data_IF_956432647540
#
_entry.id   IF_956432647540
#
_cell.length_a   1.000
_cell.length_b   1.000
_cell.length_c   1.000
_cell.angle_alpha   90.00
_cell.angle_beta   90.00
_cell.angle_gamma   90.00
#
_symmetry.space_group_name_H-M   'P 1'
#
loop_
_entity.id
_entity.type
_entity.pdbx_description
1 polymer ?
#
# COMPACT_ATOMS: atom_id res chain seq x y z
N UNK A 1 -7.41 -20.25 -16.28
CA UNK A 1 -6.42 -19.61 -17.54
C UNK A 1 -4.55 -20.08 -16.52
N UNK A 2 -4.03 -20.75 -16.87
CA UNK A 2 -2.66 -20.94 -16.08
C UNK A 2 -1.63 -19.81 -15.60
N UNK A 3 -1.95 -18.84 -14.42
CA UNK A 3 -1.02 -17.95 -14.52
C UNK A 3 0.50 -18.12 -14.03
N UNK A 4 0.91 -18.18 -15.09
CA UNK A 4 2.92 -18.38 -14.87
C UNK A 4 3.32 -17.87 -13.43
N UNK A 5 2.79 -17.08 -13.11
CA UNK A 5 3.32 -16.15 -12.49
C UNK A 5 2.01 -15.57 -11.25
N UNK A 6 2.40 -15.25 -10.05
CA UNK A 6 1.50 -15.10 -8.86
C UNK A 6 1.81 -14.41 -7.53
N UNK A 7 1.22 -13.35 -6.90
CA UNK A 7 2.06 -12.60 -5.83
C UNK A 7 1.48 -13.59 -4.53
N UNK A 8 2.22 -14.05 -4.04
CA UNK A 8 1.55 -14.94 -2.36
C UNK A 8 1.27 -13.92 -1.78
N UNK A 9 1.02 -14.67 -0.97
CA UNK A 9 0.36 -13.16 0.40
C UNK A 9 -0.31 -14.37 1.41
N UNK A 10 0.30 -13.57 2.64
CA UNK A 10 -0.17 -14.05 4.29
C UNK A 10 -1.33 -13.81 4.77
N UNK A 11 -2.63 -13.97 4.64
CA UNK A 11 -4.01 -13.65 5.16
C UNK A 11 -3.70 -13.63 7.07
N UNK A 12 -2.97 -14.74 7.52
CA UNK A 12 -2.75 -14.70 9.27
C UNK A 12 -1.86 -13.53 9.21
N UNK A 13 -0.77 -12.90 8.86
CA UNK A 13 0.20 -12.37 9.05
C UNK A 13 -0.42 -11.31 8.89
N UNK A 14 -1.47 -10.38 7.78
CA UNK A 14 -2.19 -9.69 7.91
C UNK A 14 -3.31 -9.48 8.73
N UNK A 15 -3.53 -10.43 10.00
CA UNK A 15 -4.70 -10.18 10.78
C UNK A 15 -3.79 -10.49 12.24
N UNK A 16 -2.70 -10.99 12.15
CA UNK A 16 -1.77 -10.49 13.26
C UNK A 16 -1.45 -9.35 13.61
N UNK A 17 -0.60 -8.47 12.21
CA UNK A 17 -0.60 -7.04 12.26
C UNK A 17 -1.56 -5.83 12.56
N UNK A 18 -2.78 -6.17 12.26
CA UNK A 18 -4.19 -5.75 12.45
C UNK A 18 -4.36 -5.68 13.99
N UNK A 19 -4.39 -6.86 14.57
CA UNK A 19 -4.33 -6.97 16.53
C UNK A 19 -3.32 -6.22 16.94
N UNK A 20 -1.99 -6.87 16.44
CA UNK A 20 -0.86 -5.80 16.90
C UNK A 20 -1.04 -4.53 17.12
N UNK A 21 -1.16 -4.10 15.96
CA UNK A 21 -1.17 -2.49 16.00
C UNK A 21 -2.38 -1.95 16.85
N UNK A 22 -3.27 -2.36 17.10
CA UNK A 22 -4.81 -1.97 17.57
C UNK A 22 -4.24 -2.22 19.22
N UNK A 23 -3.89 -3.07 19.79
CA UNK A 23 -3.27 -3.36 20.97
C UNK A 23 -2.06 -2.35 21.45
N UNK A 24 -1.47 -2.40 20.22
CA UNK A 24 0.20 -1.17 20.45
C UNK A 24 -0.11 -0.08 20.74
N UNK A 25 -1.20 0.42 20.32
CA UNK A 25 -1.50 2.26 20.55
C UNK A 25 -2.65 2.44 21.27
N UNK A 26 -3.76 1.08 21.27
CA UNK A 26 -5.02 1.44 22.06
C UNK A 26 -5.87 2.44 20.98
N UNK A 27 -6.03 2.07 19.93
CA UNK A 27 -6.54 3.11 18.84
C UNK A 27 -6.97 2.21 17.88
N UNK A 28 -8.41 2.19 17.11
CA UNK A 28 -8.91 2.30 15.82
C UNK A 28 -7.60 2.12 14.76
N UNK A 29 -7.77 1.24 13.79
CA UNK A 29 -6.73 1.33 12.92
C UNK A 29 -7.37 2.75 11.18
N UNK A 30 -7.07 2.97 10.94
CA UNK A 30 -7.33 3.41 9.43
C UNK A 30 -6.40 3.12 8.56
N UNK A 31 -6.53 1.73 7.83
CA UNK A 31 -5.27 0.94 6.79
C UNK A 31 -5.74 2.17 5.38
N UNK A 32 -4.48 2.15 5.26
CA UNK A 32 -4.36 2.52 3.54
C UNK A 32 -4.29 1.79 2.52
N UNK A 33 -4.73 1.48 1.72
CA UNK A 33 -4.61 0.42 1.02
C UNK A 33 -4.91 0.93 -0.54
N UNK A 34 -4.45 2.13 -0.61
CA UNK A 34 -4.13 2.85 -1.92
C UNK A 34 -3.36 2.17 -2.77
N UNK A 35 -3.13 2.63 -4.24
CA UNK A 35 -2.50 1.99 -4.91
C UNK A 35 -2.19 0.45 -4.99
N UNK A 36 -3.24 -0.24 -5.25
CA UNK A 36 -3.64 -1.39 -5.59
C UNK A 36 -3.12 -2.06 -4.03
N UNK A 37 -3.76 -1.67 -2.59
CA UNK A 37 -2.96 -2.32 -1.44
C UNK A 37 -1.53 -2.21 -1.34
N UNK A 38 -0.94 -1.24 -1.55
CA UNK A 38 0.92 -1.35 -1.93
C UNK A 38 1.04 -2.27 -2.91
N UNK A 39 0.49 -2.98 -3.95
CA UNK A 39 0.46 -3.70 -4.66
C UNK A 39 0.15 -5.38 -4.21
N UNK A 40 -0.47 -5.54 -3.24
CA UNK A 40 -0.91 -6.50 -2.28
C UNK A 40 -2.50 -7.12 -2.80
N UNK A 41 -2.95 -6.09 -3.87
CA UNK A 41 -4.39 -5.87 -4.19
C UNK A 41 -5.48 -5.66 -3.43
N UNK A 42 -6.12 -5.05 -3.88
CA UNK A 42 -7.09 -3.63 -2.96
C UNK A 42 -8.03 -4.40 -2.46
N UNK A 43 -8.84 -5.35 -3.61
CA UNK A 43 -9.66 -6.16 -3.17
C UNK A 43 -9.58 -7.35 -2.29
N UNK A 44 -8.89 -7.92 -1.96
CA UNK A 44 -8.23 -8.90 -1.84
C UNK A 44 -8.07 -8.75 -0.11
N UNK A 45 -7.00 -7.79 -0.02
CA UNK A 45 -7.05 -6.89 1.39
C UNK A 45 -8.26 -5.94 2.04
N UNK A 46 -8.75 -5.28 1.13
CA UNK A 46 -10.14 -4.58 2.01
C UNK A 46 -11.35 -5.93 2.29
N UNK A 47 -11.25 -7.24 1.64
CA UNK A 47 -12.53 -7.85 2.48
C UNK A 47 -11.80 -8.69 3.49
N UNK A 48 -10.24 -8.75 3.39
CA UNK A 48 -9.87 -9.62 3.99
C UNK A 48 -9.86 -8.41 5.55
N UNK A 49 -9.70 -7.51 5.59
CA UNK A 49 -9.95 -6.61 6.53
C UNK A 49 -11.14 -6.57 7.13
N UNK A 50 -12.21 -6.25 6.33
CA UNK A 50 -13.80 -6.19 6.78
C UNK A 50 -14.03 -7.39 7.57
N UNK A 51 -13.37 -8.71 7.25
CA UNK A 51 -13.26 -9.62 8.06
C UNK A 51 -13.00 -9.46 9.31
N UNK A 52 -11.81 -9.18 9.17
CA UNK A 52 -11.17 -8.64 10.89
C UNK A 52 -11.51 -7.50 11.35
N UNK A 53 -12.66 -6.78 11.04
CA UNK A 53 -13.59 -6.18 12.02
C UNK A 53 -13.11 -4.48 11.66
N UNK A 54 -12.33 -4.18 10.57
CA UNK A 54 -11.79 -2.66 10.18
C UNK A 54 -12.78 -2.59 9.08
N UNK A 55 -13.25 -2.21 9.09
CA UNK A 55 -14.76 -1.20 8.18
C UNK A 55 -13.95 0.34 7.68
N UNK A 56 -13.36 0.89 8.21
CA UNK A 56 -12.61 2.42 7.66
C UNK A 56 -11.79 1.54 6.84
N UNK A 57 -11.04 2.23 5.52
CA UNK A 57 -10.47 2.74 4.72
C UNK A 57 -10.34 3.49 4.33
N UNK A 58 -8.08 3.83 3.59
CA UNK A 58 -8.42 4.82 2.95
C UNK A 58 -7.61 4.83 2.13
N UNK A 59 -7.67 5.52 0.70
CA UNK A 59 -7.50 5.74 -0.45
C UNK A 59 -6.70 6.81 -0.87
N UNK A 60 -6.29 6.92 -2.14
CA UNK A 60 -5.55 8.03 -2.86
C UNK A 60 -6.98 8.71 -3.52
N UNK A 61 -7.28 7.98 -4.18
CA UNK A 61 -8.21 8.33 -5.68
C UNK A 61 -9.62 7.89 -5.12
N UNK A 62 -10.32 8.62 -6.01
CA UNK A 62 -12.16 8.38 -6.20
C UNK A 62 -12.21 6.86 -6.98
N UNK A 63 -11.68 6.95 -8.09
CA UNK A 63 -11.51 5.60 -8.74
C UNK A 63 -11.12 4.28 -7.63
N UNK A 64 -10.26 4.48 -7.35
CA UNK A 64 -9.93 3.26 -6.46
C UNK A 64 -10.93 2.93 -5.27
N UNK A 65 -11.56 4.14 -4.58
CA UNK A 65 -13.06 4.04 -3.97
C UNK A 65 -14.05 3.84 -4.58
N UNK A 66 -14.79 3.49 -5.62
CA UNK A 66 -15.24 3.54 -6.81
C UNK A 66 -15.76 2.04 -6.96
N UNK A 67 -14.53 1.70 -7.46
CA UNK A 67 -14.14 0.11 -7.73
C UNK A 67 -13.78 -0.98 -6.09
N UNK A 68 -13.64 -0.07 -5.33
CA UNK A 68 -13.91 -0.34 -3.94
C UNK A 68 -15.62 -0.88 -3.71
N UNK A 69 -16.28 -0.10 -4.23
CA UNK A 69 -17.42 0.39 -3.54
C UNK A 69 -18.16 -1.01 -4.40
N UNK A 70 -18.00 -0.85 -5.67
CA UNK A 70 -18.62 -1.74 -6.62
C UNK A 70 -18.32 -3.61 -6.22
N UNK A 71 -16.74 -3.85 -6.30
CA UNK A 71 -16.77 -5.10 -5.27
C UNK A 71 -17.14 -5.18 -3.82
N UNK A 72 -17.72 -4.77 -2.98
CA UNK A 72 -17.97 -5.25 -1.76
C UNK A 72 -19.24 -5.48 -2.06
N UNK A 73 -20.36 -4.82 -2.91
CA UNK A 73 -21.56 -5.10 -3.35
C UNK A 73 -21.40 -6.48 -3.70
N UNK A 74 -20.49 -7.45 -4.23
CA UNK A 74 -20.94 -8.40 -4.34
C UNK A 74 -21.22 -9.32 -3.05
N UNK A 75 -20.56 -8.93 -1.76
CA UNK A 75 -20.94 -9.51 -0.46
C UNK A 75 -22.08 -9.20 0.34
N UNK A 76 -22.88 -8.30 -0.35
CA UNK A 76 -23.97 -8.00 -0.48
C UNK A 76 -23.90 -6.99 1.29
N UNK A 77 -22.91 -6.63 1.41
CA UNK A 77 -22.36 -5.31 2.81
C UNK A 77 -22.08 -4.03 2.39
N UNK A 78 -22.71 -3.44 3.27
CA UNK A 78 -22.79 -1.57 3.08
C UNK A 78 -22.10 -0.69 4.43
N UNK A 79 -22.00 -1.62 5.24
CA UNK A 79 -21.31 -1.23 6.73
C UNK A 79 -19.89 -0.43 6.43
N UNK A 80 -19.19 -0.53 5.63
CA UNK A 80 -17.44 0.35 5.68
C UNK A 80 -17.30 1.86 5.14
N UNK A 81 -16.73 2.40 5.23
CA UNK A 81 -16.74 3.88 4.86
C UNK A 81 -15.07 3.63 4.20
N UNK A 82 -15.00 4.38 3.16
CA UNK A 82 -13.58 4.62 2.35
C UNK A 82 -13.44 5.99 2.39
N UNK A 83 -12.59 6.55 3.12
CA UNK A 83 -11.99 8.06 3.09
C UNK A 83 -10.85 8.14 1.91
N UNK A 84 -11.50 9.39 0.94
CA UNK A 84 -10.57 9.32 -0.26
C UNK A 84 -9.53 10.44 -0.18
N UNK A 85 -8.08 10.41 -0.22
CA UNK A 85 -7.26 11.21 0.14
C UNK A 85 -7.39 12.76 -0.85
N UNK A 86 -7.59 12.59 -2.02
CA UNK A 86 -7.53 13.31 -3.14
C UNK A 86 -8.75 14.35 -3.02
N UNK A 87 -8.49 15.69 -3.62
CA UNK A 87 -9.82 16.68 -4.07
C UNK A 87 -10.67 16.12 -5.03
N UNK A 88 -12.04 16.15 -4.30
CA UNK A 88 -12.94 15.95 -5.13
C UNK A 88 -13.73 16.33 -5.76
N UNK A 89 -13.93 16.81 -7.26
CA UNK A 89 -14.85 17.32 -8.13
C UNK A 89 -16.18 16.85 -8.67
N UNK A 90 -16.10 15.43 -8.98
CA UNK A 90 -17.24 14.65 -9.01
C UNK A 90 -18.03 14.38 -8.19
N UNK A 91 -19.00 15.39 -7.59
CA UNK A 91 -20.09 15.07 -7.07
C UNK A 91 -21.01 14.63 -7.30
N UNK A 92 -21.68 13.62 -8.41
CA UNK A 92 -22.46 12.88 -8.92
C UNK A 92 -21.62 11.70 -8.70
N UNK A 93 -20.61 11.37 -8.56
CA UNK A 93 -20.39 9.92 -8.09
C UNK A 93 -20.18 10.10 -6.80
N UNK A 94 -19.59 10.68 -5.98
CA UNK A 94 -19.97 11.04 -4.19
C UNK A 94 -21.55 10.71 -3.39
N UNK A 95 -22.47 11.19 -4.51
CA UNK A 95 -23.88 10.77 -4.32
C UNK A 95 -24.44 9.26 -4.70
N UNK A 96 -23.83 8.99 -5.41
CA UNK A 96 -24.04 7.87 -6.22
C UNK A 96 -23.66 6.89 -4.97
N UNK A 97 -22.37 6.93 -3.90
CA UNK A 97 -21.55 6.07 -3.39
C UNK A 97 -21.57 6.18 -1.90
N UNK A 98 -22.68 5.99 -1.50
CA UNK A 98 -22.65 7.16 0.03
C UNK A 98 -21.92 6.24 0.94
N UNK A 99 -21.16 5.50 0.80
CA UNK A 99 -19.90 4.67 1.54
C UNK A 99 -18.47 5.32 1.60
N UNK A 100 -18.67 6.44 0.12
CA UNK A 100 -17.28 7.45 -0.01
C UNK A 100 -16.79 8.69 0.82
N UNK A 101 -16.05 8.81 1.37
CA UNK A 101 -15.97 9.76 2.34
C UNK A 101 -14.66 11.01 1.63
N UNK A 102 -15.10 11.89 1.18
CA UNK A 102 -14.12 12.92 0.73
C UNK A 102 -13.24 13.20 1.79
N UNK A 103 -12.11 13.92 1.35
CA UNK A 103 -11.15 14.76 1.89
C UNK A 103 -11.76 16.31 1.71
N UNK A 104 -11.40 17.21 2.57
CA UNK A 104 -11.82 18.63 2.42
C UNK A 104 -10.57 19.50 2.06
N UNK A 105 -10.18 20.13 1.22
CA UNK A 105 -8.53 21.13 1.55
C UNK A 105 -8.76 22.60 1.65
N UNK A 106 -10.27 22.97 1.29
CA UNK A 106 -9.96 24.23 1.40
C UNK A 106 -11.74 24.42 2.07
N UNK A 107 -11.89 25.55 2.73
CA UNK A 107 -13.60 26.15 2.79
C UNK A 107 -14.42 26.37 1.73
N UNK A 108 -13.75 26.49 1.05
CA UNK A 108 -14.52 26.48 -0.56
C UNK A 108 -14.72 25.02 -0.90
N UNK A 109 -14.34 23.89 -0.91
CA UNK A 109 -14.48 22.65 -1.05
C UNK A 109 -16.29 22.50 0.26
N UNK A 110 -15.85 22.99 1.40
CA UNK A 110 -16.81 22.41 2.02
C UNK A 110 -18.02 22.94 1.53
N UNK A 111 -18.10 24.30 1.00
CA UNK A 111 -19.20 25.12 0.38
C UNK A 111 -19.91 24.62 -0.89
N UNK A 112 -18.92 23.71 -1.86
CA UNK A 112 -19.40 23.14 -3.02
C UNK A 112 -19.88 21.50 -2.82
N UNK A 113 -19.25 21.08 -1.80
CA UNK A 113 -19.92 19.85 -1.23
C UNK A 113 -21.36 19.70 -0.78
N UNK A 114 -21.73 21.22 0.07
CA UNK A 114 -23.14 21.35 0.51
C UNK A 114 -23.82 21.83 -0.67
N UNK A 115 -22.92 22.53 -1.80
CA UNK A 115 -24.15 22.72 -2.66
C UNK A 115 -24.36 21.62 -3.38
N UNK A 116 -23.73 20.45 -3.37
CA UNK A 116 -23.80 19.36 -4.33
C UNK A 116 -24.86 18.27 -3.13
N UNK A 117 -24.99 18.61 -2.36
CA UNK A 117 -26.03 18.00 -1.36
C UNK A 117 -25.02 17.19 -0.60
N UNK A 118 -23.40 17.01 -0.86
CA UNK A 118 -23.00 15.80 0.17
C UNK A 118 -23.34 16.48 1.51
N UNK A 119 -23.53 15.87 2.65
CA UNK A 119 -23.51 15.62 3.87
C UNK A 119 -22.30 15.54 4.89
N UNK A 120 -22.53 16.85 5.41
CA UNK A 120 -21.39 17.04 6.29
C UNK A 120 -20.62 16.13 6.68
N UNK A 121 -21.16 15.04 7.63
CA UNK A 121 -21.04 14.04 8.64
C UNK A 121 -20.28 13.08 7.50
N UNK A 122 -20.28 12.85 6.16
CA UNK A 122 -19.07 12.38 5.18
C UNK A 122 -17.70 13.09 4.83
N UNK A 123 -17.83 14.46 4.98
CA UNK A 123 -16.64 15.16 5.14
C UNK A 123 -15.56 15.19 6.03
N UNK A 124 -13.85 14.90 5.18
CA UNK A 124 -13.10 14.88 6.58
C UNK A 124 -11.96 15.94 5.93
N UNK A 125 -12.59 17.04 7.22
CA UNK A 125 -11.00 18.00 7.04
C UNK A 125 -9.62 17.83 6.91
N UNK A 126 -8.97 18.04 5.97
CA UNK A 126 -7.23 18.51 6.19
C UNK A 126 -6.81 19.71 6.42
N UNK A 127 -5.72 19.48 7.17
CA UNK A 127 -5.07 20.82 7.69
C UNK A 127 -3.91 20.73 7.29
N UNK A 128 -2.95 21.45 6.63
CA UNK A 128 -1.70 21.92 6.27
C UNK A 128 -0.83 22.95 7.09
N UNK A 129 0.00 21.78 7.86
CA UNK A 129 0.72 22.58 8.39
C UNK A 129 2.17 23.00 7.90
N UNK A 130 2.82 22.75 6.10
CA UNK A 130 3.67 23.24 5.43
C UNK A 130 4.13 22.19 5.55
N UNK A 131 3.47 21.03 4.69
CA UNK A 131 3.87 19.81 3.96
C UNK A 131 3.76 20.46 2.55
N UNK A 132 2.86 21.22 2.24
CA UNK A 132 3.57 22.15 0.63
C UNK A 132 2.06 20.91 -0.43
N UNK A 133 0.72 20.21 0.26
CA UNK A 133 0.40 19.35 -0.65
C UNK A 133 -0.60 19.49 -0.69
N UNK A 134 -1.71 19.67 0.48
CA UNK A 134 -3.11 19.94 0.70
C UNK A 134 -3.23 20.14 0.94
N UNK A 135 -4.83 20.72 1.57
CA UNK A 135 -5.55 21.13 3.11
C UNK A 135 -6.13 22.46 3.67
N UNK A 136 -6.35 22.55 4.23
CA UNK A 136 -7.16 23.77 4.46
C UNK A 136 -5.68 24.68 5.58
N UNK A 137 -5.29 26.22 5.03
CA UNK A 137 -4.29 26.57 5.45
C UNK A 137 -4.35 26.48 7.35
N UNK A 138 -3.27 26.85 7.88
CA UNK A 138 -3.26 27.18 9.37
C UNK A 138 -3.97 28.67 9.56
N UNK A 139 -3.69 29.46 8.71
CA UNK A 139 -4.32 30.85 9.16
C UNK A 139 -5.67 30.90 9.08
N UNK A 140 -6.06 29.87 8.06
CA UNK A 140 -8.05 29.63 8.06
C UNK A 140 -8.73 29.24 9.26
N UNK A 141 -7.99 28.56 10.17
CA UNK A 141 -8.59 27.64 10.91
C UNK A 141 -9.59 28.69 12.04
N UNK A 142 -9.62 30.03 11.88
CA UNK A 142 -10.08 30.95 12.74
C UNK A 142 -11.85 31.05 12.17
N UNK A 143 -11.68 30.87 10.56
CA UNK A 143 -12.55 31.44 10.01
C UNK A 143 -13.51 29.87 9.99
N UNK A 144 -12.89 28.70 9.45
CA UNK A 144 -13.03 27.30 9.66
C UNK A 144 -13.98 27.36 11.17
N UNK A 145 -13.69 28.04 12.31
CA UNK A 145 -14.11 27.26 13.94
C UNK A 145 -15.52 28.48 13.41
N UNK A 146 -15.53 29.61 13.09
CA UNK A 146 -16.80 29.99 12.47
C UNK A 146 -18.05 29.69 11.88
N UNK A 147 -17.25 28.83 10.68
CA UNK A 147 -18.42 28.47 10.13
C UNK A 147 -18.83 26.76 10.93
N UNK A 148 -17.87 26.02 11.55
CA UNK A 148 -18.46 24.66 12.43
C UNK A 148 -19.45 25.30 13.62
N UNK A 149 -18.83 26.21 13.80
CA UNK A 149 -19.68 26.84 15.49
C UNK A 149 -21.04 27.83 14.84
N UNK A 150 -21.21 28.22 13.98
CA UNK A 150 -22.39 29.10 13.25
C UNK A 150 -23.69 28.02 13.21
N UNK A 151 -23.12 26.79 12.41
CA UNK A 151 -24.02 25.93 11.66
C UNK A 151 -24.03 24.64 12.35
N UNK A 152 -23.07 24.42 13.39
CA UNK A 152 -23.54 23.25 14.43
C UNK A 152 -22.85 22.19 13.46
N UNK A 153 -21.62 21.92 12.86
CA UNK A 153 -21.40 21.36 11.88
C UNK A 153 -20.59 19.95 12.52
N UNK A 154 -20.65 18.67 12.30
CA UNK A 154 -20.52 17.79 12.36
C UNK A 154 -19.94 17.10 11.56
N UNK A 155 -18.49 16.74 11.44
CA UNK A 155 -17.60 15.74 10.07
C UNK A 155 -17.41 14.74 10.60
N UNK A 156 -17.51 13.76 9.42
CA UNK A 156 -16.51 12.74 9.50
C UNK A 156 -14.94 12.87 10.16
N UNK A 157 -14.15 13.30 9.80
CA UNK A 157 -12.88 13.34 10.22
C UNK A 157 -12.00 14.50 10.17
N UNK A 158 -11.16 14.79 11.01
CA UNK A 158 -10.09 15.94 11.18
C UNK A 158 -8.55 14.86 11.00
N UNK A 159 -7.81 15.83 9.83
CA UNK A 159 -6.40 14.69 9.97
C UNK A 159 -5.32 15.68 9.51
N UNK A 160 -4.20 15.34 9.49
CA UNK A 160 -2.86 16.21 8.88
C UNK A 160 -1.93 14.80 8.34
N UNK A 161 -0.90 15.40 8.06
CA UNK A 161 0.01 14.64 7.80
C UNK A 161 1.41 14.68 8.48
N UNK A 162 1.54 13.78 9.35
CA UNK A 162 2.96 13.58 10.12
C UNK A 162 4.11 13.60 9.29
N UNK A 163 4.66 15.14 9.07
CA UNK A 163 5.75 14.71 8.14
C UNK A 163 6.87 15.47 9.33
N UNK A 164 7.73 15.15 9.27
CA UNK A 164 9.17 15.59 10.08
C UNK A 164 10.50 15.38 9.18
N UNK A 165 11.43 16.20 9.74
CA UNK A 165 12.75 16.05 9.28
C UNK A 165 13.83 15.33 10.29
N UNK A 166 13.34 15.90 11.69
CA UNK A 166 13.57 15.33 12.92
C UNK A 166 12.42 14.98 14.23
N UNK A 167 12.30 14.57 15.08
CA UNK A 167 11.52 14.30 16.42
C UNK A 167 11.44 15.16 17.05
N UNK A 168 11.95 16.27 16.85
CA UNK A 168 11.40 17.39 17.28
C UNK A 168 10.26 18.60 16.94
N UNK A 169 10.76 18.70 15.62
CA UNK A 169 9.53 19.02 14.13
C UNK A 169 8.84 18.45 14.83
N UNK A 170 8.36 17.00 14.64
CA UNK A 170 7.36 16.09 14.88
C UNK A 170 5.99 16.33 15.72
N UNK A 171 6.93 16.49 16.77
CA UNK A 171 6.32 17.13 18.24
C UNK A 171 5.82 18.76 18.01
N UNK A 172 6.74 19.42 17.18
CA UNK A 172 6.02 20.40 16.72
C UNK A 172 4.68 20.99 16.10
N UNK A 173 4.59 19.43 15.31
CA UNK A 173 3.32 19.28 14.28
C UNK A 173 2.56 18.74 15.32
N UNK A 174 2.47 18.12 15.77
CA UNK A 174 1.68 17.25 16.93
C UNK A 174 1.01 18.20 17.77
N UNK A 175 1.64 19.33 18.62
CA UNK A 175 1.70 20.37 19.03
C UNK A 175 0.66 21.04 18.52
N UNK A 176 0.79 21.94 17.40
CA UNK A 176 0.03 22.45 16.55
C UNK A 176 -1.35 21.33 15.54
N UNK A 177 -1.49 20.74 15.85
CA UNK A 177 -2.98 19.72 15.02
C UNK A 177 -3.62 19.44 16.34
N UNK A 178 -3.09 18.87 17.58
CA UNK A 178 -3.43 19.08 18.69
C UNK A 178 -4.61 20.42 19.28
N UNK A 179 -3.89 21.62 19.22
CA UNK A 179 -4.40 22.77 19.19
C UNK A 179 -5.55 23.02 18.52
N UNK A 180 -5.38 22.94 17.19
CA UNK A 180 -6.42 22.93 15.96
C UNK A 180 -8.00 21.86 16.34
N UNK A 181 -7.58 20.76 16.49
CA UNK A 181 -8.39 19.87 16.89
C UNK A 181 -9.17 20.26 18.25
N UNK A 182 -8.38 20.77 19.09
CA UNK A 182 -9.39 21.31 20.69
C UNK A 182 -10.03 22.93 20.12
N UNK A 183 -9.42 24.21 19.16
CA UNK A 183 -10.25 25.15 18.75
C UNK A 183 -11.14 24.80 18.13
N UNK A 184 -11.39 23.49 17.12
CA UNK A 184 -12.32 23.32 16.37
C UNK A 184 -13.66 22.52 16.94
N UNK A 185 -12.90 22.12 18.16
CA UNK A 185 -13.74 20.82 19.08
C UNK A 185 -14.50 19.39 18.43
N UNK A 186 -12.73 18.69 19.70
CA UNK A 186 -12.67 17.39 19.36
C UNK A 186 -14.51 16.66 18.69
N UNK A 187 -15.22 17.03 19.24
CA UNK A 187 -16.29 16.13 19.53
C UNK A 187 -17.23 16.75 18.45
N UNK A 188 -16.55 17.26 17.60
CA UNK A 188 -17.19 17.69 16.17
C UNK A 188 -16.86 16.67 14.98
N UNK A 189 -15.81 15.53 15.20
CA UNK A 189 -15.27 14.71 14.67
C UNK A 189 -15.42 13.56 14.84
N UNK A 190 -15.94 12.57 14.04
CA UNK A 190 -16.17 10.83 14.34
C UNK A 190 -14.69 10.30 14.55
N UNK A 191 -13.88 10.47 13.85
CA UNK A 191 -12.41 9.96 13.30
C UNK A 191 -11.75 11.70 13.33
N UNK A 192 -10.29 11.10 14.28
CA UNK A 192 -9.55 12.08 14.18
C UNK A 192 -7.82 11.37 13.89
N UNK A 193 -7.12 11.59 12.83
CA UNK A 193 -5.71 11.05 12.52
C UNK A 193 -4.53 12.08 11.95
N UNK A 194 -3.61 11.67 12.42
CA UNK A 194 -2.26 12.53 11.87
C UNK A 194 -1.38 11.82 11.72
N UNK A 195 -1.10 10.63 12.18
CA UNK A 195 0.20 9.54 12.32
C UNK A 195 0.33 8.99 10.63
N UNK A 196 1.60 8.47 10.09
CA UNK A 196 2.33 7.93 9.05
C UNK A 196 2.68 6.56 10.25
N UNK A 197 2.96 5.83 9.21
CA UNK A 197 4.05 4.41 9.60
C UNK A 197 5.05 5.13 10.77
N UNK A 198 6.35 5.68 10.08
CA UNK A 198 6.95 6.42 11.44
C UNK A 198 6.42 7.02 12.71
N UNK A 199 5.42 7.50 12.46
CA UNK A 199 4.48 8.50 13.41
C UNK A 199 3.91 7.39 14.83
N UNK A 200 3.71 6.33 13.74
CA UNK A 200 2.95 5.53 14.48
C UNK A 200 4.13 4.48 15.74
N UNK A 201 5.22 4.50 15.52
CA UNK A 201 6.09 3.99 16.13
C UNK A 201 6.34 5.33 17.08
N UNK A 202 7.31 6.12 16.36
CA UNK A 202 7.80 7.11 17.29
C UNK A 202 7.00 8.17 18.44
N UNK A 203 5.71 8.25 18.20
CA UNK A 203 4.78 8.88 19.33
C UNK A 203 3.70 8.68 19.53
N UNK A 204 3.33 9.14 20.95
CA UNK A 204 1.96 8.75 21.61
C UNK A 204 0.77 10.17 21.64
N UNK A 205 -0.20 9.78 20.56
CA UNK A 205 -0.74 10.85 20.53
C UNK A 205 -2.30 10.89 20.70
N UNK A 206 -2.13 11.63 21.88
CA UNK A 206 -3.60 11.49 22.46
C UNK A 206 -5.02 11.66 21.85
N UNK A 207 -4.85 12.98 21.43
CA UNK A 207 -5.97 13.51 20.62
C UNK A 207 -6.48 12.82 19.49
N UNK A 208 -5.50 11.78 18.62
CA UNK A 208 -6.00 10.98 17.98
C UNK A 208 -6.87 9.71 17.96
N UNK A 209 -7.87 9.34 17.40
CA UNK A 209 -9.20 8.68 18.04
C UNK A 209 -8.41 7.18 16.98
N UNK A 210 -8.09 7.40 15.84
CA UNK A 210 -7.60 6.14 14.80
C UNK A 210 -5.55 6.62 14.52
N UNK A 211 -5.01 5.58 14.32
CA UNK A 211 -4.07 5.68 13.31
C UNK A 211 -3.81 5.16 12.36
N UNK A 212 -3.55 6.22 11.51
CA UNK A 212 -3.38 5.97 10.04
C UNK A 212 -2.04 5.29 9.47
N UNK A 213 -2.34 3.61 9.08
CA UNK A 213 -1.16 2.56 8.70
C UNK A 213 -1.09 3.05 7.38
N UNK A 214 0.13 2.80 6.89
CA UNK A 214 0.11 2.34 5.16
C UNK A 214 1.19 1.11 5.30
N UNK A 215 2.52 1.36 5.10
CA UNK A 215 3.39 -0.10 5.26
C UNK A 215 3.39 -1.00 6.05
N UNK A 216 3.38 -0.46 7.73
CA UNK A 216 3.42 -1.21 8.37
C UNK A 216 2.47 -2.10 8.94
N UNK A 217 0.77 -1.73 8.11
CA UNK A 217 -0.41 -3.26 8.38
C UNK A 217 0.15 -4.69 7.43
N UNK A 218 1.02 -4.33 6.27
CA UNK A 218 1.27 -5.45 5.48
C UNK A 218 2.51 -6.10 5.89
N UNK A 219 3.03 -5.52 7.39
CA UNK A 219 4.56 -5.72 7.71
C UNK A 219 6.03 -5.24 7.22
N UNK A 220 5.51 -4.37 6.53
CA UNK A 220 6.58 -3.86 5.88
C UNK A 220 7.55 -2.41 6.38
N UNK A 221 8.46 -2.56 7.23
CA UNK A 221 9.16 -2.17 7.97
C UNK A 221 10.38 -1.26 7.52
N UNK A 222 10.97 -0.36 7.78
CA UNK A 222 11.84 0.25 7.01
C UNK A 222 13.19 -0.13 8.00
N UNK A 223 14.13 -1.09 7.68
CA UNK A 223 15.51 -1.46 8.84
C UNK A 223 16.15 -0.09 9.41
N UNK A 224 16.05 0.12 10.70
CA UNK A 224 16.99 0.61 11.13
C UNK A 224 15.79 1.85 11.91
N UNK A 225 14.30 1.85 11.67
CA UNK A 225 14.00 3.36 11.80
C UNK A 225 13.03 2.51 12.92
N UNK A 226 12.34 1.18 12.97
CA UNK A 226 11.16 0.84 14.04
C UNK A 226 11.50 -1.06 14.00
N UNK A 227 11.15 -1.27 15.50
CA UNK A 227 11.20 -2.72 15.46
C UNK A 227 9.94 -3.19 16.41
N UNK A 228 9.05 -2.99 15.31
CA UNK A 228 7.62 -3.82 15.65
C UNK A 228 6.99 -5.40 15.45
N UNK A 229 6.53 -6.10 16.11
CA UNK A 229 6.04 -7.98 15.97
C UNK A 229 5.74 -7.44 14.62
N UNK A 230 5.58 -6.97 13.54
CA UNK A 230 5.10 -7.22 12.42
C UNK A 230 5.32 -8.21 11.76
N UNK A 231 4.35 -9.40 10.59
CA UNK A 231 4.93 -10.34 9.78
C UNK A 231 4.57 -9.85 8.70
N UNK A 232 5.57 -10.06 7.93
CA UNK A 232 5.34 -9.76 6.46
C UNK A 232 4.15 -10.58 5.65
N UNK A 233 2.94 -9.94 5.20
CA UNK A 233 2.05 -10.37 4.26
C UNK A 233 2.46 -10.63 3.17
N UNK A 234 4.00 -9.90 2.28
CA UNK A 234 3.71 -10.53 0.97
C UNK A 234 5.17 -11.53 1.05
N UNK A 235 4.47 -12.76 0.28
CA UNK A 235 5.99 -13.95 1.03
C UNK A 235 6.54 -14.22 -0.78
N UNK A 236 6.49 -13.93 -1.59
CA UNK A 236 7.04 -13.94 -2.65
C UNK A 236 6.39 -13.65 -3.82
N UNK A 237 6.99 -13.54 -4.90
CA UNK A 237 6.34 -13.82 -6.03
C UNK A 237 6.77 -15.27 -6.92
N UNK A 238 5.77 -15.89 -7.12
CA UNK A 238 5.93 -17.36 -7.02
C UNK A 238 5.50 -17.86 -8.68
N UNK A 239 6.39 -18.79 -9.22
CA UNK A 239 6.01 -19.35 -10.42
C UNK A 239 6.90 -20.54 -10.54
N UNK A 240 7.14 -21.19 -12.01
CA UNK A 240 7.94 -22.15 -12.12
C UNK A 240 8.57 -22.03 -13.43
N UNK A 241 9.98 -22.90 -13.43
CA UNK A 241 10.90 -22.64 -14.43
C UNK A 241 9.91 -23.49 -15.57
N UNK A 242 10.24 -22.70 -17.21
CA UNK A 242 9.60 -23.36 -17.96
C UNK A 242 10.32 -24.09 -18.68
N UNK A 243 11.95 -23.25 -19.01
CA UNK A 243 12.88 -24.11 -19.55
C UNK A 243 14.01 -24.43 -19.26
N UNK A 244 15.09 -25.32 -19.49
CA UNK A 244 16.32 -25.08 -19.13
C UNK A 244 17.83 -25.39 -20.29
N UNK A 245 18.11 -24.87 -20.35
CA UNK A 245 19.09 -25.10 -21.27
C UNK A 245 20.70 -25.44 -21.46
N UNK A 246 21.31 -25.89 -21.58
CA UNK A 246 22.85 -25.98 -21.69
C UNK A 246 23.77 -24.81 -22.24
N UNK A 247 24.47 -24.18 -21.40
CA UNK A 247 25.18 -22.74 -22.04
C UNK A 247 26.05 -23.24 -23.11
N UNK A 248 26.67 -24.65 -23.49
CA UNK A 248 27.13 -25.27 -24.43
C UNK A 248 25.86 -25.17 -25.70
N UNK A 249 24.92 -25.17 -25.69
CA UNK A 249 24.39 -25.16 -26.53
C UNK A 249 23.64 -23.72 -27.29
N UNK A 250 24.36 -22.90 -26.19
CA UNK A 250 23.78 -21.39 -27.09
C UNK A 250 24.56 -20.43 -27.17
N UNK A 251 24.69 -19.76 -28.08
CA UNK A 251 25.26 -18.24 -28.76
C UNK A 251 25.33 -17.25 -27.66
N UNK A 252 23.77 -17.12 -27.21
CA UNK A 252 23.42 -15.61 -26.62
C UNK A 252 22.31 -16.17 -25.50
N UNK A 253 22.33 -15.61 -24.81
CA UNK A 253 21.36 -15.56 -23.22
C UNK A 253 20.45 -14.54 -24.43
N UNK A 254 19.18 -14.41 -24.80
CA UNK A 254 18.42 -13.69 -25.74
C UNK A 254 19.27 -12.03 -26.14
N UNK A 255 19.43 -10.87 -25.70
CA UNK A 255 20.23 -9.93 -26.13
C UNK A 255 21.79 -10.24 -25.53
N UNK A 256 22.04 -11.06 -24.50
CA UNK A 256 23.57 -10.76 -23.88
C UNK A 256 24.17 -11.98 -24.63
N UNK A 257 24.98 -11.74 -24.77
CA UNK A 257 26.79 -12.38 -24.99
C UNK A 257 26.75 -13.10 -23.85
N UNK A 258 27.74 -14.40 -24.27
CA UNK A 258 27.68 -15.47 -22.86
C UNK A 258 28.76 -15.29 -22.02
N UNK A 259 29.83 -13.80 -21.99
CA UNK A 259 30.88 -13.16 -21.67
C UNK A 259 30.08 -12.84 -20.24
N UNK A 260 29.03 -11.98 -20.30
CA UNK A 260 27.95 -11.56 -19.22
C UNK A 260 27.57 -12.60 -17.98
N UNK A 261 27.81 -13.71 -18.53
CA UNK A 261 26.87 -15.28 -17.92
C UNK A 261 28.49 -14.79 -16.05
N UNK A 262 28.20 -15.59 -14.96
CA UNK A 262 29.22 -16.16 -13.91
C UNK A 262 30.02 -17.20 -14.66
N UNK A 263 31.29 -16.66 -14.36
CA UNK A 263 32.05 -17.73 -14.57
C UNK A 263 31.81 -19.50 -14.14
N UNK A 264 31.20 -20.55 -15.01
CA UNK A 264 31.39 -21.88 -14.69
C UNK A 264 29.78 -22.64 -14.39
N UNK A 265 28.76 -21.26 -14.83
CA UNK A 265 27.65 -21.56 -15.09
C UNK A 265 27.08 -22.61 -15.97
N UNK A 266 26.68 -23.52 -16.04
CA UNK A 266 26.64 -24.55 -16.93
C UNK A 266 24.98 -24.96 -17.27
N UNK A 267 24.07 -24.18 -16.85
CA UNK A 267 22.70 -24.08 -17.58
C UNK A 267 21.90 -22.54 -17.32
N UNK A 268 20.87 -22.39 -17.81
CA UNK A 268 20.20 -21.34 -18.25
C UNK A 268 18.86 -21.95 -17.90
N UNK A 269 18.04 -21.47 -16.98
CA UNK A 269 16.84 -21.48 -16.81
C UNK A 269 15.92 -20.46 -17.12
N UNK A 270 14.94 -20.56 -18.08
CA UNK A 270 14.08 -19.36 -18.38
C UNK A 270 12.55 -19.42 -17.93
N UNK A 271 11.87 -18.85 -17.28
CA UNK A 271 10.55 -18.15 -16.38
C UNK A 271 9.57 -17.20 -17.36
N UNK A 272 8.66 -17.62 -17.30
CA UNK A 272 7.38 -16.64 -17.85
C UNK A 272 7.43 -15.43 -17.24
N UNK A 273 8.18 -14.60 -16.85
CA UNK A 273 8.10 -13.14 -16.42
C UNK A 273 8.92 -12.57 -16.61
N UNK A 274 8.39 -11.04 -17.50
CA UNK A 274 9.04 -10.12 -17.77
C UNK A 274 8.97 -8.75 -17.30
N UNK A 275 9.53 -7.54 -18.22
CA UNK A 275 9.18 -6.37 -17.87
C UNK A 275 7.75 -6.04 -17.88
N UNK A 276 7.24 -6.59 -18.83
CA UNK A 276 5.76 -6.41 -19.76
C UNK A 276 4.93 -6.89 -18.51
N UNK A 277 5.14 -7.93 -17.76
CA UNK A 277 4.45 -8.37 -16.56
C UNK A 277 4.57 -7.18 -15.17
N UNK A 278 5.64 -6.19 -15.60
CA UNK A 278 5.84 -5.56 -14.43
C UNK A 278 7.28 -5.57 -13.50
N UNK A 279 7.79 -6.43 -13.84
CA UNK A 279 8.92 -7.27 -13.76
C UNK A 279 10.08 -6.56 -14.11
N UNK A 280 10.84 -5.64 -13.89
CA UNK A 280 11.36 -4.55 -14.67
C UNK A 280 13.24 -4.86 -14.64
N UNK A 281 13.91 -4.70 -15.68
CA UNK A 281 15.24 -4.81 -15.56
C UNK A 281 16.44 -4.56 -14.78
N UNK A 282 16.08 -4.01 -13.83
CA UNK A 282 16.19 -3.40 -12.87
C UNK A 282 16.75 -4.25 -11.89
N UNK A 283 16.53 -5.80 -11.97
CA UNK A 283 16.58 -7.35 -11.26
C UNK A 283 17.27 -7.97 -12.08
N UNK A 284 18.06 -7.37 -13.29
CA UNK A 284 19.27 -7.92 -13.69
C UNK A 284 20.14 -7.98 -12.30
N UNK A 285 21.13 -9.50 -12.22
CA UNK A 285 21.89 -9.42 -11.18
C UNK A 285 21.29 -9.42 -9.44
N UNK A 286 19.96 -9.29 -9.69
CA UNK A 286 19.72 -10.03 -8.26
C UNK A 286 19.16 -11.23 -8.33
N UNK A 287 18.91 -11.65 -7.36
CA UNK A 287 18.38 -13.24 -6.84
C UNK A 287 17.19 -13.34 -6.83
N UNK A 288 17.14 -15.04 -7.01
CA UNK A 288 15.75 -15.57 -7.10
C UNK A 288 16.16 -16.88 -6.14
N UNK A 289 15.02 -17.73 -5.46
CA UNK A 289 15.15 -18.97 -4.80
C UNK A 289 14.31 -19.86 -5.70
N UNK A 290 14.93 -20.98 -5.84
CA UNK A 290 14.70 -22.49 -6.60
C UNK A 290 14.97 -23.23 -5.71
N UNK A 291 14.57 -24.06 -5.05
CA UNK A 291 14.68 -25.31 -3.86
C UNK A 291 15.69 -25.45 -3.01
N UNK A 292 15.41 -23.93 -2.06
CA UNK A 292 16.21 -23.44 -1.01
C UNK A 292 17.22 -23.10 -1.41
N UNK A 293 17.79 -22.90 -2.28
CA UNK A 293 19.38 -22.25 -2.96
C UNK A 293 18.72 -20.95 -4.36
N UNK A 294 19.96 -20.14 -3.50
CA UNK A 294 19.63 -18.53 -4.64
C UNK A 294 20.55 -18.59 -5.59
N UNK A 295 19.79 -18.12 -6.49
CA UNK A 295 20.77 -17.87 -8.05
C UNK A 295 20.23 -16.74 -8.60
N UNK A 296 21.28 -16.31 -9.39
CA UNK A 296 21.50 -15.27 -10.08
C UNK A 296 20.69 -14.91 -11.43
N UNK A 297 19.46 -14.31 -11.34
CA UNK A 297 19.10 -13.60 -12.90
C UNK A 297 19.71 -12.52 -13.08
N UNK A 298 20.50 -13.74 -14.37
CA UNK A 298 20.57 -13.10 -15.79
C UNK A 298 20.47 -11.82 -16.45
N UNK A 299 18.96 -12.02 -17.33
CA UNK A 299 18.42 -11.01 -17.95
C UNK A 299 17.12 -11.00 -17.61
N UNK A 300 16.64 -9.85 -18.10
CA UNK A 300 15.23 -9.59 -18.09
C UNK A 300 14.76 -9.18 -19.14
N UNK A 301 13.79 -10.08 -19.96
CA UNK A 301 13.27 -9.28 -20.96
C UNK A 301 11.72 -8.73 -21.04
N UNK A 302 11.14 -8.78 -22.02
CA UNK A 302 9.63 -8.31 -22.19
C UNK A 302 8.53 -9.60 -21.44
N UNK A 303 8.83 -10.71 -21.71
CA UNK A 303 8.00 -11.43 -21.61
C UNK A 303 8.61 -12.74 -20.37
N UNK A 304 9.86 -12.66 -20.38
CA UNK A 304 10.49 -14.02 -20.01
C UNK A 304 11.98 -13.42 -19.31
N UNK A 305 12.31 -14.17 -17.94
CA UNK A 305 13.85 -13.78 -17.18
C UNK A 305 14.69 -15.23 -17.33
N UNK A 306 15.96 -14.98 -17.49
CA UNK A 306 16.53 -16.07 -17.51
C UNK A 306 17.76 -16.11 -16.62
N UNK A 307 17.52 -17.21 -15.47
CA UNK A 307 18.38 -17.31 -14.56
C UNK A 307 19.72 -18.74 -14.56
N UNK A 308 20.73 -17.60 -14.30
CA UNK A 308 21.88 -18.74 -14.33
C UNK A 308 21.74 -20.14 -13.24
N UNK A 309 21.51 -21.63 -14.02
CA UNK A 309 21.35 -22.49 -12.32
C UNK A 309 22.12 -23.58 -12.76
N UNK A 310 21.99 -24.47 -11.86
CA UNK A 310 23.09 -25.43 -11.45
C UNK A 310 22.07 -27.08 -12.37
N UNK A 311 23.12 -28.16 -12.26
CA UNK A 311 22.15 -29.31 -12.88
C UNK A 311 21.44 -30.25 -11.51
N UNK A 312 20.87 -29.47 -10.41
CA UNK A 312 19.81 -29.23 -9.64
C UNK A 312 17.97 -29.14 -9.93
N UNK A 313 18.37 -27.85 -11.03
CA UNK A 313 17.17 -27.30 -11.10
C UNK A 313 16.56 -28.12 -12.74
N UNK A 314 15.38 -28.19 -12.42
CA UNK A 314 14.70 -28.88 -13.60
C UNK A 314 13.56 -27.96 -14.09
N UNK A 315 12.64 -28.61 -15.70
CA UNK A 315 11.47 -27.99 -15.90
C UNK A 315 10.40 -27.74 -14.86
N UNK A 316 9.37 -27.52 -14.53
CA UNK A 316 8.44 -27.46 -13.42
C UNK A 316 8.63 -26.95 -12.23
N UNK A 317 10.04 -26.94 -11.77
CA UNK A 317 10.27 -26.34 -10.21
C UNK A 317 10.29 -25.08 -9.99
N UNK A 318 9.73 -24.87 -8.74
CA UNK A 318 9.21 -23.42 -8.75
C UNK A 318 10.16 -22.94 -8.09
N UNK A 319 9.90 -21.23 -8.38
CA UNK A 319 10.82 -20.37 -8.13
C UNK A 319 9.79 -19.21 -7.60
N UNK A 320 10.99 -18.34 -6.62
CA UNK A 320 10.48 -17.28 -5.91
C UNK A 320 11.55 -16.13 -6.29
N UNK A 321 10.74 -15.18 -6.67
CA UNK A 321 10.92 -13.84 -7.01
C UNK A 321 11.06 -13.02 -5.66
N UNK A 322 11.75 -11.89 -5.71
CA UNK A 322 11.82 -11.40 -4.53
C UNK A 322 11.64 -11.64 -2.93
N UNK A 323 12.27 -13.03 -2.87
CA UNK A 323 12.36 -13.95 -1.89
C UNK A 323 13.37 -13.38 -0.34
N UNK A 324 13.94 -12.11 -0.81
CA UNK A 324 14.44 -11.21 -0.03
C UNK A 324 14.59 -9.76 -0.41
N UNK A 325 13.18 -9.16 0.40
CA UNK A 325 13.27 -7.94 0.08
C UNK A 325 13.99 -6.39 0.60
N UNK A 326 14.75 -7.02 1.23
CA UNK A 326 15.25 -5.90 2.39
C UNK A 326 17.10 -5.81 0.92
N UNK A 327 17.12 -7.38 0.86
CA UNK A 327 18.31 -7.53 -0.31
C UNK A 327 17.97 -7.02 -2.00
N UNK A 328 17.25 -7.04 -2.27
CA UNK A 328 16.74 -6.81 -3.45
C UNK A 328 16.29 -5.01 -3.40
N UNK A 329 15.50 -4.63 -2.48
CA UNK A 329 15.80 -2.64 -2.34
C UNK A 329 17.21 -2.11 -2.40
N UNK A 330 18.65 -2.84 -1.13
CA UNK A 330 19.57 -2.43 -1.11
C UNK A 330 20.20 -2.47 -2.64
N UNK A 331 20.27 -3.57 -3.68
CA UNK A 331 20.60 -3.75 -4.93
C UNK A 331 20.10 -2.72 -6.04
N UNK A 332 18.63 -2.51 -5.99
CA UNK A 332 17.86 -1.87 -7.34
C UNK A 332 17.62 -0.66 -6.82
N UNK A 333 17.74 -0.33 -5.23
CA UNK A 333 17.55 1.25 -4.88
C UNK A 333 15.98 1.74 -4.79
N UNK A 334 15.72 0.77 -4.70
CA UNK A 334 13.61 0.68 -4.44
C UNK A 334 13.26 -0.05 -3.39
N UNK A 335 11.91 0.17 -3.22
CA UNK A 335 11.20 -0.55 -1.74
C UNK A 335 10.34 -1.19 -2.53
N UNK A 336 10.45 -2.44 -2.12
CA UNK A 336 9.63 -3.65 -2.43
C UNK A 336 8.49 -3.51 -2.89
N UNK A 337 7.45 -2.25 -2.19
CA UNK A 337 6.09 -1.88 -2.54
C UNK A 337 6.33 -1.32 -4.02
N UNK A 338 7.42 -0.46 -4.36
CA UNK A 338 7.33 0.22 -5.91
C UNK A 338 7.52 -0.85 -6.33
N UNK A 339 8.39 -1.80 -6.20
CA UNK A 339 8.73 -2.75 -7.32
C UNK A 339 6.88 -4.20 -7.36
N UNK A 340 6.13 -4.40 -5.93
CA UNK A 340 5.37 -5.11 -6.17
C UNK A 340 3.83 -3.82 -7.24
N UNK A 341 3.78 -2.71 -6.76
CA UNK A 341 3.08 -1.78 -7.37
C UNK A 341 2.91 -2.16 -9.15
N UNK A 342 4.30 -2.27 -9.22
CA UNK A 342 4.18 -2.12 -11.09
C UNK A 342 3.82 -3.46 -11.55
N UNK A 343 3.83 -4.82 -10.77
CA UNK A 343 3.30 -5.64 -11.24
C UNK A 343 1.44 -5.46 -11.90
N UNK A 344 1.78 -5.73 -13.13
CA UNK A 344 0.43 -5.76 -13.74
C UNK A 344 -0.15 -6.75 -13.22
N UNK A 345 -1.60 -5.94 -13.29
CA UNK A 345 -3.07 -7.12 -12.67
C UNK A 345 -3.58 -7.61 -13.59
N UNK A 346 -3.46 -7.37 -15.14
CA UNK A 346 -3.72 -8.18 -16.06
C UNK A 346 -3.12 -9.52 -16.23
N UNK A 347 -1.67 -9.64 -15.61
CA UNK A 347 -0.73 -10.93 -16.12
C UNK A 347 -0.48 -11.30 -14.66
N UNK A 348 -0.45 -10.47 -13.79
CA UNK A 348 0.04 -11.43 -12.27
C UNK A 348 -1.26 -11.02 -11.29
N UNK A 349 -1.57 -12.51 -11.03
CA UNK A 349 -2.84 -12.67 -9.77
C UNK A 349 -2.06 -12.45 -8.26
N UNK A 350 -2.44 -11.98 -7.88
CA UNK A 350 -2.38 -11.74 -6.20
C UNK A 350 -2.98 -13.29 -5.46
N UNK A 351 -3.11 -14.28 -4.51
CA UNK A 351 -3.58 -14.91 -3.34
C UNK A 351 -2.85 -15.09 -2.27
N UNK A 352 -3.91 -15.65 -1.70
CA UNK A 352 -3.61 -15.52 -0.15
C UNK A 352 -3.38 -17.19 -0.66
N UNK A 353 -2.29 -17.32 0.65
CA UNK A 353 -1.80 -18.83 0.59
C UNK A 353 -2.77 -19.57 1.40
N UNK A 354 -2.47 -20.96 0.24
CA UNK A 354 -4.02 -21.75 0.68
C UNK A 354 -4.92 -21.87 0.02
N UNK A 355 -5.49 -20.46 -1.19
CA UNK A 355 -6.10 -20.74 -1.87
C UNK A 355 -5.58 -21.55 -3.11
N UNK A 356 -6.96 -21.66 -4.20
CA UNK A 356 -6.27 -22.37 -5.15
C UNK A 356 -6.51 -21.51 -6.26
N UNK A 357 -5.77 -21.56 -7.39
CA UNK A 357 -5.53 -20.97 -8.25
C UNK A 357 -6.45 -20.30 -9.79
#
# INVERSE_FOLDING_TARGET
MNTSFYVSLDKEALYHNVNYLREYKQKELLPVIKANAYGHDIFLVAKALYDFDVKVWAVARLSEAVDLCEYMKQFSVNDYKILVFESIEDFETLNKYPNIYPSINSIKDIKQALANNISVDRLSLKIDFGFGRNGIKYEEIDELKTLIKFNSLKFFGLFSHLFSASYEDGLEVIKKFTEVADKLGRNNFEMIHLQNAAGVYNYDIEVVTHIRTGTIVYGMQESGFYDLDLKPVFKGLIGKVDSVRYVSELDYIAYQDLSSITPGTKKIAKIKIGYGDGFPKINNKTTCMIKKKEYVISQVTMDNTFIEVDDRVNVGDEVCLYHRPSETKAKVEQTIWELLILLSTLRIKRIFKGEEI
#
